data_IF_349995069404
#
_entry.id   IF_349995069404
#
_cell.length_a   1.000
_cell.length_b   1.000
_cell.length_c   1.000
_cell.angle_alpha   90.00
_cell.angle_beta   90.00
_cell.angle_gamma   90.00
#
_symmetry.space_group_name_H-M   'P 1'
#
loop_
_entity.id
_entity.type
_entity.pdbx_description
1 polymer ?
#
# COMPACT_ATOMS: atom_id res chain seq x y z
N UNK A 1 -7.33 9.01 0.29
CA UNK A 1 -7.55 8.31 0.91
C UNK A 1 -6.60 6.59 0.91
N UNK A 2 -6.23 5.87 1.88
CA UNK A 2 -5.77 4.98 1.67
C UNK A 2 -6.24 3.94 1.85
N UNK A 3 -5.99 2.87 1.01
CA UNK A 3 -6.52 1.83 1.10
C UNK A 3 -5.97 0.24 2.06
N UNK A 4 -4.77 0.87 2.49
CA UNK A 4 -4.42 0.20 3.55
C UNK A 4 -2.81 0.91 4.00
N UNK A 5 -3.61 1.44 4.95
CA UNK A 5 -2.33 2.49 5.81
C UNK A 5 -1.34 1.70 6.17
N UNK A 6 0.03 2.53 6.07
CA UNK A 6 1.53 1.98 6.13
C UNK A 6 1.70 1.73 7.40
N UNK A 7 1.83 2.53 7.97
CA UNK A 7 1.95 2.76 9.69
C UNK A 7 1.43 1.53 10.24
N UNK A 8 0.16 1.20 9.85
CA UNK A 8 -0.22 0.79 11.25
C UNK A 8 -0.87 -0.42 10.50
N UNK A 9 -1.05 -1.13 9.02
CA UNK A 9 -1.65 -1.68 8.03
C UNK A 9 -3.12 -1.96 8.20
N UNK A 10 -3.91 -1.25 8.56
CA UNK A 10 -5.17 -0.92 8.78
C UNK A 10 -5.60 -0.73 7.29
N UNK A 11 -6.46 -1.80 6.74
CA UNK A 11 -7.31 -1.34 5.94
C UNK A 11 -8.14 -0.81 5.96
N UNK A 12 -8.35 0.22 5.28
CA UNK A 12 -9.42 1.42 5.38
C UNK A 12 -10.63 1.23 4.12
N UNK A 13 -11.98 1.07 4.40
CA UNK A 13 -13.21 0.71 3.90
C UNK A 13 -13.22 1.83 2.92
N UNK A 14 -12.21 1.62 2.13
CA UNK A 14 -12.21 2.44 0.91
C UNK A 14 -13.33 2.78 -0.15
N UNK A 15 -13.60 1.80 -0.28
CA UNK A 15 -14.59 1.49 -1.22
C UNK A 15 -15.98 2.36 -0.90
N UNK A 16 -16.35 2.16 -0.13
CA UNK A 16 -17.78 2.84 0.76
C UNK A 16 -17.02 4.44 0.85
N UNK A 17 -16.06 4.63 1.51
CA UNK A 17 -15.73 5.83 1.67
C UNK A 17 -15.35 6.50 0.41
N UNK A 18 -15.00 6.00 -0.94
CA UNK A 18 -15.23 6.81 -2.12
C UNK A 18 -15.91 6.95 -2.93
N UNK A 19 -17.55 6.02 -2.62
CA UNK A 19 -18.39 6.51 -3.42
C UNK A 19 -19.47 7.29 -2.05
N UNK A 20 -19.44 7.20 -1.14
CA UNK A 20 -20.14 8.42 0.27
C UNK A 20 -19.38 9.90 -0.29
N UNK A 21 -18.01 10.16 -0.12
CA UNK A 21 -17.55 11.23 -0.83
C UNK A 21 -17.98 11.86 -2.28
N UNK A 22 -17.49 11.33 -3.16
CA UNK A 22 -18.13 11.36 -4.42
C UNK A 22 -19.66 12.01 -4.65
N UNK A 23 -20.48 11.07 -3.62
CA UNK A 23 -21.89 11.39 -3.76
C UNK A 23 -22.16 12.90 -3.09
N UNK A 24 -21.19 13.50 -2.60
CA UNK A 24 -21.05 15.00 -2.02
C UNK A 24 -20.58 15.75 -3.04
N UNK A 25 -20.18 15.54 -4.23
CA UNK A 25 -19.37 16.30 -5.00
C UNK A 25 -18.21 16.59 -4.86
N UNK A 26 -16.90 16.05 -4.16
CA UNK A 26 -15.28 15.95 -3.76
C UNK A 26 -15.39 14.66 -4.41
N UNK A 27 -14.29 15.57 -5.02
CA UNK A 27 -13.39 14.11 -6.16
C UNK A 27 -12.34 13.51 -4.76
N UNK A 28 -12.10 12.17 -5.17
CA UNK A 28 -11.26 11.74 -4.38
C UNK A 28 -9.90 10.88 -4.77
N UNK A 29 -8.89 11.08 -4.32
CA UNK A 29 -7.87 10.58 -4.49
C UNK A 29 -7.46 9.37 -3.28
N UNK A 30 -6.95 8.23 -3.92
CA UNK A 30 -7.06 6.74 -3.48
C UNK A 30 -5.64 6.12 -3.60
N UNK A 31 -4.81 6.71 -2.19
CA UNK A 31 -3.65 5.78 -1.69
C UNK A 31 -3.82 4.60 -1.73
N UNK A 32 -3.40 3.68 -2.99
CA UNK A 32 -3.49 1.88 -2.89
C UNK A 32 -2.01 1.78 -3.36
N UNK A 33 -0.94 2.47 -2.70
CA UNK A 33 0.50 2.22 -2.21
C UNK A 33 0.23 0.43 -2.00
N UNK A 34 -0.19 0.17 -0.91
CA UNK A 34 -0.31 -1.21 -0.38
C UNK A 34 -1.71 -1.86 -0.32
N UNK A 35 -1.86 -0.89 -2.08
CA UNK A 35 -3.23 -1.87 -2.65
C UNK A 35 -3.35 -3.14 -3.61
N UNK A 36 -2.41 -3.02 -4.40
CA UNK A 36 -2.51 -4.06 -5.99
C UNK A 36 -1.40 -5.14 -4.92
N UNK A 37 -2.33 -6.38 -5.29
CA UNK A 37 -2.23 -7.75 -4.24
C UNK A 37 -1.76 -8.25 -3.45
N UNK A 38 -2.52 -7.06 -2.34
CA UNK A 38 -2.76 -7.19 -0.73
C UNK A 38 -3.88 -6.77 -0.48
N UNK A 39 -5.06 -6.42 -1.06
CA UNK A 39 -6.52 -6.46 -1.77
C UNK A 39 -7.26 -6.38 -2.65
N UNK A 40 -8.30 -6.67 -2.81
CA UNK A 40 -8.77 -6.52 -3.89
C UNK A 40 -9.14 -4.79 -4.03
N UNK A 41 -8.59 -4.86 -5.69
CA UNK A 41 -8.78 -3.62 -6.25
C UNK A 41 -8.95 -3.81 -7.77
N UNK A 42 -10.43 -3.21 -7.80
CA UNK A 42 -11.05 -2.74 -9.40
C UNK A 42 -11.20 -1.42 -9.56
N UNK A 43 -10.06 -0.80 -10.28
CA UNK A 43 -10.04 0.52 -10.59
C UNK A 43 -11.12 0.76 -11.23
N UNK A 44 -11.71 0.56 -11.89
CA UNK A 44 -13.05 1.03 -12.80
C UNK A 44 -14.09 0.46 -11.81
N UNK A 45 -14.72 -0.35 -11.32
CA UNK A 45 -15.43 -0.44 -10.24
C UNK A 45 -15.87 0.75 -9.21
N UNK A 46 -14.41 0.67 -8.39
CA UNK A 46 -14.15 1.95 -7.85
C UNK A 46 -14.38 2.98 -8.33
N UNK A 47 -14.14 3.52 -9.41
CA UNK A 47 -14.75 4.92 -10.36
C UNK A 47 -14.02 6.03 -9.01
N UNK A 48 -12.89 5.88 -8.42
CA UNK A 48 -12.34 7.10 -7.74
C UNK A 48 -11.56 8.09 -9.15
N UNK A 49 -11.80 9.57 -8.78
CA UNK A 49 -11.31 10.56 -9.72
C UNK A 49 -10.29 10.57 -9.70
N UNK A 50 -8.65 9.51 -8.89
CA UNK A 50 -7.49 9.53 -8.73
C UNK A 50 -7.14 8.69 -7.66
N UNK A 51 -6.35 7.50 -8.34
CA UNK A 51 -5.81 6.45 -7.58
C UNK A 51 -4.67 6.06 -8.30
N UNK A 52 -3.52 5.79 -7.13
CA UNK A 52 -1.86 5.74 -7.28
C UNK A 52 -2.00 4.61 -6.40
N UNK A 53 -1.09 3.46 -7.45
CA UNK A 53 -0.74 2.21 -6.53
C UNK A 53 0.88 1.62 -7.08
N UNK A 54 1.03 0.84 -5.70
CA UNK A 54 2.46 0.44 -6.15
C UNK A 54 2.61 -1.08 -6.42
N UNK A 55 3.17 -0.84 -7.73
CA UNK A 55 3.35 -2.60 -8.06
C UNK A 55 4.36 -3.22 -7.51
N UNK A 56 5.31 -2.15 -6.72
CA UNK A 56 6.90 -2.94 -6.21
C UNK A 56 6.58 -3.49 -5.16
N UNK A 57 5.32 -3.54 -4.68
CA UNK A 57 5.10 -4.17 -2.87
C UNK A 57 4.86 -5.39 -3.03
N UNK A 58 3.49 -5.77 -2.97
CA UNK A 58 2.64 -6.71 -2.95
C UNK A 58 2.40 -7.61 -4.60
N UNK A 59 2.74 -7.08 -5.65
CA UNK A 59 3.12 -7.61 -6.61
C UNK A 59 4.60 -8.21 -6.84
N UNK A 60 5.61 -8.24 -5.98
CA UNK A 60 6.83 -8.03 -6.00
C UNK A 60 7.33 -8.21 -7.47
N UNK A 61 7.14 -6.76 -8.04
CA UNK A 61 7.64 -6.10 -8.98
C UNK A 61 9.29 -5.87 -9.05
N UNK A 62 9.84 -5.24 -9.76
CA UNK A 62 11.66 -4.62 -9.31
C UNK A 62 11.03 -3.21 -8.50
N UNK A 63 12.20 -2.77 -7.85
CA UNK A 63 11.17 -1.04 -7.11
C UNK A 63 11.48 -0.22 -8.43
N UNK A 64 10.43 0.81 -8.01
CA UNK A 64 10.15 2.39 -8.75
C UNK A 64 9.06 1.83 -9.25
N UNK A 65 8.34 0.90 -9.78
CA UNK A 65 7.18 0.25 -10.45
C UNK A 65 5.70 0.55 -9.65
N UNK A 66 5.49 1.95 -10.22
CA UNK A 66 4.01 2.12 -10.19
C UNK A 66 2.61 2.45 -11.00
N UNK A 67 1.62 2.76 -10.71
CA UNK A 67 0.80 3.35 -11.83
C UNK A 67 -0.01 4.08 -11.55
N UNK A 68 -0.33 5.21 -12.08
CA UNK A 68 -1.30 6.26 -11.87
C UNK A 68 -2.75 6.33 -12.75
N UNK A 69 -4.08 5.90 -12.35
CA UNK A 69 -4.97 5.90 -12.66
C UNK A 69 -5.71 7.28 -12.72
N UNK A 70 -6.29 8.04 -13.66
CA UNK A 70 -6.82 9.42 -13.43
C UNK A 70 -8.40 8.90 -14.69
N UNK A 71 -9.88 9.13 -13.13
CA UNK A 71 -10.57 9.55 -14.62
C UNK A 71 -10.43 9.97 -15.61
N UNK A 72 -11.46 9.44 -16.34
CA UNK A 72 -11.62 10.34 -17.25
C UNK A 72 -11.99 11.71 -17.91
N UNK A 73 -12.84 12.12 -16.73
CA UNK A 73 -13.02 13.82 -16.58
C UNK A 73 -12.61 14.20 -16.26
N UNK A 74 -11.43 13.43 -15.70
CA UNK A 74 -10.53 14.26 -15.05
C UNK A 74 -9.37 14.67 -15.21
N UNK A 75 -8.84 14.13 -16.42
CA UNK A 75 -7.39 14.17 -17.21
C UNK A 75 -6.82 15.32 -17.66
N UNK A 76 -7.93 16.08 -18.05
CA UNK A 76 -7.53 17.34 -18.87
C UNK A 76 -7.32 18.43 -17.71
N UNK A 77 -7.38 18.16 -16.07
CA UNK A 77 -7.00 19.24 -15.09
C UNK A 77 -6.17 18.58 -14.58
N UNK A 78 -4.91 17.46 -14.88
CA UNK A 78 -4.23 17.24 -14.61
C UNK A 78 -2.52 17.01 -15.23
N UNK A 79 -1.63 17.51 -15.49
CA UNK A 79 -0.04 17.70 -15.69
C UNK A 79 0.93 16.81 -15.16
N UNK A 80 2.15 16.36 -16.07
CA UNK A 80 2.82 15.70 -15.18
C UNK A 80 3.75 16.83 -14.89
N UNK A 81 4.33 16.54 -13.20
CA UNK A 81 5.28 17.78 -12.88
C UNK A 81 6.61 18.27 -13.88
N UNK A 82 7.31 17.22 -14.91
CA UNK A 82 8.44 17.90 -15.71
C UNK A 82 7.43 17.29 -16.75
N UNK A 83 7.52 18.96 -17.72
CA UNK A 83 7.37 18.93 -18.79
C UNK A 83 8.18 17.97 -20.24
N UNK A 84 7.34 17.02 -20.92
CA UNK A 84 8.33 16.05 -21.50
C UNK A 84 7.77 16.17 -23.19
N UNK A 85 8.63 14.95 -24.20
CA UNK A 85 8.39 15.61 -25.18
C UNK A 85 6.38 15.40 -25.58
N UNK A 86 5.77 14.88 -24.61
CA UNK A 86 4.42 14.83 -25.15
C UNK A 86 3.66 16.07 -24.90
N UNK A 87 4.37 17.48 -24.48
CA UNK A 87 3.65 18.38 -24.08
C UNK A 87 2.89 19.13 -25.47
N UNK A 88 3.98 19.03 -26.66
CA UNK A 88 4.12 19.65 -27.73
C UNK A 88 3.13 18.89 -28.95
N UNK A 89 2.72 17.56 -28.49
CA UNK A 89 2.30 16.26 -29.64
C UNK A 89 0.48 16.99 -29.88
N UNK A 90 0.51 16.85 -31.18
CA UNK A 90 -0.58 17.34 -31.91
C UNK A 90 -1.82 15.98 -31.54
N UNK A 91 -1.80 14.71 -30.92
CA UNK A 91 -2.43 13.49 -30.86
C UNK A 91 -3.49 13.92 -30.45
N UNK A 92 -4.36 12.79 -30.35
CA UNK A 92 -5.84 13.23 -29.59
C UNK A 92 -5.59 13.50 -28.37
N UNK A 93 -6.91 14.49 -27.45
CA UNK A 93 -6.47 14.31 -25.89
C UNK A 93 -6.12 13.22 -24.82
N UNK A 94 -6.82 12.18 -25.31
CA UNK A 94 -6.24 10.88 -24.50
C UNK A 94 -5.17 10.46 -24.62
N UNK A 95 -4.74 10.14 -26.47
CA UNK A 95 -3.45 9.68 -26.59
C UNK A 95 -2.20 10.54 -26.21
N UNK A 96 -2.47 12.23 -26.16
CA UNK A 96 -1.45 12.58 -25.48
C UNK A 96 -1.37 12.91 -24.36
N UNK A 97 -2.33 12.89 -23.63
CA UNK A 97 -2.06 12.62 -21.74
C UNK A 97 -1.18 10.99 -21.70
N UNK A 98 -1.78 10.50 -22.34
CA UNK A 98 -0.79 8.96 -22.30
C UNK A 98 1.12 9.15 -22.15
N UNK A 99 1.03 9.85 -23.53
CA UNK A 99 2.11 10.01 -23.67
C UNK A 99 3.07 11.14 -22.91
N UNK A 100 2.08 11.76 -22.36
CA UNK A 100 2.98 13.07 -21.39
C UNK A 100 2.80 12.73 -20.27
N UNK A 101 2.61 11.04 -19.97
CA UNK A 101 2.88 10.55 -18.29
C UNK A 101 3.64 9.07 -18.46
N UNK A 102 3.59 8.73 -19.95
CA UNK A 102 4.05 7.25 -20.07
C UNK A 102 5.42 7.30 -20.07
N UNK A 103 5.91 8.51 -20.99
CA UNK A 103 7.71 8.33 -21.15
C UNK A 103 7.86 10.06 -20.62
N UNK A 104 8.26 10.05 -19.27
CA UNK A 104 8.79 11.07 -18.86
C UNK A 104 10.41 11.23 -18.77
N UNK A 105 11.03 10.64 -19.56
CA UNK A 105 12.56 10.76 -20.34
C UNK A 105 13.40 9.52 -20.40
N UNK A 106 14.07 9.73 -20.91
CA UNK A 106 15.12 8.52 -20.56
C UNK A 106 15.78 7.91 -19.35
N UNK A 107 14.96 6.72 -18.98
CA UNK A 107 15.28 5.97 -18.21
C UNK A 107 15.30 4.86 -18.15
N UNK A 108 15.27 3.28 -17.50
CA UNK A 108 15.31 1.92 -16.83
C UNK A 108 13.48 1.62 -17.45
N UNK A 109 13.28 1.15 -18.43
CA UNK A 109 11.72 0.90 -18.30
C UNK A 109 11.16 -0.93 -17.60
N UNK A 110 12.49 -1.24 -17.46
CA UNK A 110 12.49 -2.79 -16.51
C UNK A 110 11.33 -3.17 -15.99
N UNK A 111 11.47 -2.16 -14.24
CA UNK A 111 10.52 -2.16 -13.34
C UNK A 111 9.08 -2.89 -14.09
N UNK A 112 8.45 -1.46 -14.90
CA UNK A 112 6.76 -1.52 -15.38
C UNK A 112 6.65 -3.14 -16.56
N UNK A 113 7.86 -2.98 -17.37
CA UNK A 113 7.50 -4.19 -18.09
C UNK A 113 8.01 -5.63 -17.76
N UNK A 114 8.18 -5.60 -16.36
CA UNK A 114 8.30 -6.96 -15.08
C UNK A 114 6.69 -6.82 -14.73
N UNK A 115 5.56 -5.79 -14.74
CA UNK A 115 4.78 -6.03 -13.81
C UNK A 115 3.74 -7.14 -14.27
N UNK A 116 3.54 -6.97 -15.52
CA UNK A 116 2.63 -8.52 -16.47
C UNK A 116 2.90 -9.80 -15.81
N UNK A 117 4.47 -9.66 -16.02
CA UNK A 117 4.74 -11.51 -15.57
C UNK A 117 5.19 -11.44 -14.00
N UNK A 118 5.21 -10.56 -13.41
CA UNK A 118 4.64 -10.75 -11.71
C UNK A 118 3.37 -11.27 -11.44
N UNK A 119 2.42 -10.44 -12.13
CA UNK A 119 0.95 -10.77 -12.11
C UNK A 119 0.97 -11.93 -12.43
N UNK A 120 1.38 -12.68 -13.77
CA UNK A 120 1.14 -13.85 -13.96
C UNK A 120 1.90 -14.64 -12.91
N UNK A 121 3.34 -14.80 -12.73
CA UNK A 121 3.64 -15.47 -12.23
C UNK A 121 3.91 -15.63 -10.44
N UNK A 122 3.47 -14.68 -10.03
CA UNK A 122 3.05 -15.03 -8.72
C UNK A 122 1.06 -15.23 -8.51
N UNK A 123 0.50 -14.88 -9.23
CA UNK A 123 -0.89 -15.72 -8.92
C UNK A 123 -0.74 -16.86 -9.48
N UNK A 124 0.08 -17.91 -10.38
CA UNK A 124 0.62 -19.17 -10.06
C UNK A 124 0.74 -19.66 -9.33
N UNK A 125 1.30 -19.03 -8.22
CA UNK A 125 2.33 -19.86 -6.96
C UNK A 125 1.11 -20.79 -6.84
N UNK A 126 -0.28 -20.35 -5.94
CA UNK A 126 -1.24 -20.88 -5.86
C UNK A 126 -2.46 -21.41 -6.83
N UNK A 127 -2.97 -22.34 -6.53
CA UNK A 127 -4.33 -22.78 -7.46
C UNK A 127 -5.44 -21.85 -7.53
N UNK A 128 -5.80 -21.45 -6.16
CA UNK A 128 -6.68 -20.13 -5.90
C UNK A 128 -6.11 -18.66 -6.91
N UNK A 129 -4.96 -18.49 -7.19
CA UNK A 129 -4.43 -17.38 -7.69
C UNK A 129 -4.63 -16.36 -6.73
N UNK A 130 -4.75 -15.24 -6.98
CA UNK A 130 -4.25 -13.92 -6.34
C UNK A 130 -5.59 -14.42 -4.85
N UNK A 131 -6.37 -14.29 -5.11
CA UNK A 131 -7.84 -14.37 -4.42
C UNK A 131 -7.06 -15.37 -3.09
N UNK A 132 -6.44 -16.25 -3.18
CA UNK A 132 -6.70 -17.18 -2.38
C UNK A 132 -5.02 -16.81 -1.75
N UNK A 133 -3.68 -16.17 -2.66
CA UNK A 133 -2.57 -15.55 -2.07
C UNK A 133 -2.86 -14.36 -0.94
N UNK A 134 -3.84 -13.65 -1.22
CA UNK A 134 -4.47 -12.67 -0.13
C UNK A 134 -5.07 -12.84 0.84
N UNK A 135 -5.78 -13.70 0.82
CA UNK A 135 -6.64 -14.54 1.63
C UNK A 135 -5.72 -15.22 2.94
N UNK A 136 -5.06 -16.37 2.54
CA UNK A 136 -3.64 -16.97 3.11
C UNK A 136 -2.51 -15.51 3.67
N UNK A 137 -2.32 -14.67 3.08
CA UNK A 137 -1.73 -13.44 3.76
C UNK A 137 -2.36 -13.20 5.07
N UNK A 138 -3.88 -12.66 4.90
CA UNK A 138 -4.50 -12.16 5.64
C UNK A 138 -4.85 -13.10 7.15
N UNK A 139 -4.80 -14.34 6.47
CA UNK A 139 -5.43 -15.77 8.07
C UNK A 139 -3.83 -15.49 8.82
N UNK A 140 -2.68 -14.88 7.95
CA UNK A 140 -0.99 -15.78 8.85
C UNK A 140 -1.27 -14.15 9.74
N UNK A 141 -1.65 -12.78 8.84
CA UNK A 141 -1.46 -11.58 9.84
C UNK A 141 -2.32 -11.58 11.15
N UNK A 142 -3.52 -12.11 10.61
CA UNK A 142 -4.13 -12.65 12.36
C UNK A 142 -3.97 -13.04 12.74
N UNK A 143 -3.54 -14.42 11.97
CA UNK A 143 -2.83 -15.45 13.57
C UNK A 143 -1.31 -14.68 14.04
N UNK A 144 -0.51 -14.32 13.70
CA UNK A 144 0.47 -13.33 14.14
C UNK A 144 -0.02 -12.74 15.51
N UNK A 145 -0.85 -11.51 14.66
CA UNK A 145 -1.00 -10.72 15.42
C UNK A 145 -2.02 -10.93 17.12
N UNK A 146 -2.91 -12.21 17.22
CA UNK A 146 -3.22 -12.87 18.23
C UNK A 146 -2.22 -13.18 18.96
N UNK A 147 -1.30 -14.18 17.72
CA UNK A 147 -0.35 -14.49 18.72
C UNK A 147 0.49 -13.92 19.74
N UNK A 148 0.63 -12.40 19.18
CA UNK A 148 1.56 -11.72 19.71
C UNK A 148 0.61 -10.96 21.01
N UNK A 149 -0.61 -10.76 20.39
CA UNK A 149 -1.24 -9.87 21.84
C UNK A 149 -1.66 -11.17 22.65
N UNK A 150 -1.48 -12.36 22.70
CA UNK A 150 -1.54 -13.26 23.82
C UNK A 150 -0.46 -13.56 24.40
N UNK A 151 0.99 -13.06 23.72
CA UNK A 151 2.12 -13.10 24.87
C UNK A 151 2.13 -11.91 24.97
N UNK A 152 1.92 -10.66 24.93
CA UNK A 152 2.24 -9.40 25.75
C UNK A 152 0.51 -8.96 26.74
N UNK A 153 -0.17 -10.00 27.02
CA UNK A 153 -1.18 -9.98 27.14
C UNK A 153 -2.23 -8.57 27.02
N UNK A 154 -2.15 -8.32 25.53
CA UNK A 154 -2.74 -6.97 25.24
C UNK A 154 -4.13 -7.70 24.37
N UNK A 155 -5.28 -6.71 23.92
CA UNK A 155 -6.20 -6.99 22.87
C UNK A 155 -6.18 -6.43 21.44
N UNK A 156 -6.09 -6.95 20.67
CA UNK A 156 -6.14 -6.09 18.92
C UNK A 156 -6.59 -5.53 18.73
N UNK A 157 -5.59 -4.18 18.24
CA UNK A 157 -6.05 -2.60 18.44
C UNK A 157 -6.99 -2.67 17.34
N UNK A 158 -7.87 -3.71 15.88
CA UNK A 158 -8.61 -3.56 15.07
C UNK A 158 -8.93 -4.48 14.89
N UNK A 159 -10.17 -4.61 14.45
CA UNK A 159 -10.94 -5.69 14.09
C UNK A 159 -10.64 -6.32 13.19
N UNK A 160 -11.01 -7.39 12.75
CA UNK A 160 -10.45 -8.75 11.65
C UNK A 160 -10.79 -7.99 9.93
N UNK A 161 -12.32 -7.56 9.83
CA UNK A 161 -12.67 -6.89 8.28
C UNK A 161 -11.53 -5.97 8.28
N UNK A 162 -10.34 -5.65 9.19
CA UNK A 162 -9.95 -4.14 9.20
C UNK A 162 -8.98 -4.49 8.68
N UNK A 163 -8.19 -5.96 8.59
CA UNK A 163 -7.22 -6.24 8.22
C UNK A 163 -6.79 -7.16 6.57
N UNK A 164 -5.63 -7.05 6.37
CA UNK A 164 -5.34 -7.19 5.00
C UNK A 164 -4.42 -8.59 4.91
N UNK A 165 -2.88 -7.95 4.44
CA UNK A 165 -1.59 -9.02 4.69
C UNK A 165 -0.80 -8.42 5.40
N UNK A 166 -1.33 -7.06 6.43
CA UNK A 166 -0.73 -6.43 7.22
C UNK A 166 -1.45 -5.95 8.48
N UNK A 167 -1.02 -6.32 9.60
CA UNK A 167 -1.65 -6.27 11.26
C UNK A 167 -0.35 -5.15 11.94
N UNK A 168 -1.10 -4.64 13.00
CA UNK A 168 -0.58 -4.20 14.39
C UNK A 168 -0.37 -4.38 15.61
N UNK A 169 0.45 -5.00 15.98
CA UNK A 169 0.49 -5.10 17.80
C UNK A 169 0.64 -3.36 18.12
N UNK A 170 -0.33 -3.48 19.24
CA UNK A 170 0.18 -2.48 20.42
C UNK A 170 1.12 -3.17 21.58
N UNK A 171 2.50 -2.11 21.49
CA UNK A 171 3.15 -3.12 22.86
C UNK A 171 3.73 -1.96 23.75
N UNK A 172 3.47 -2.02 24.71
CA UNK A 172 3.54 -1.22 26.25
C UNK A 172 5.23 -0.76 26.29
N UNK A 173 5.15 0.65 25.94
CA UNK A 173 6.43 1.13 26.35
C UNK A 173 6.39 2.17 27.78
N UNK A 174 7.53 1.98 28.55
CA UNK A 174 7.31 2.91 30.24
C UNK A 174 8.43 4.06 29.24
N UNK A 175 9.29 4.23 28.10
CA UNK A 175 10.14 5.06 27.85
C UNK A 175 9.23 6.57 27.73
N UNK A 176 9.37 7.73 27.82
CA UNK A 176 8.98 8.76 27.00
C UNK A 176 9.31 9.16 25.92
N UNK A 177 8.43 9.26 24.96
CA UNK A 177 8.76 8.77 23.21
C UNK A 177 8.79 9.76 22.62
N UNK A 178 10.22 10.22 22.91
CA UNK A 178 10.61 11.21 21.17
C UNK A 178 10.61 10.27 20.00
N UNK A 179 10.01 11.11 19.24
CA UNK A 179 10.23 10.57 18.17
C UNK A 179 10.97 9.43 17.69
N UNK A 180 11.75 8.35 17.67
CA UNK A 180 12.71 7.71 17.37
C UNK A 180 12.51 7.42 15.82
N UNK A 181 13.63 7.54 14.75
CA UNK A 181 13.98 6.97 13.33
C UNK A 181 13.37 5.28 13.09
N UNK A 182 12.32 5.04 12.07
CA UNK A 182 12.31 3.69 12.23
C UNK A 182 13.02 2.60 12.25
N UNK A 183 14.38 3.11 12.20
CA UNK A 183 15.54 2.27 12.00
C UNK A 183 16.30 2.28 13.16
N UNK A 184 16.13 3.13 14.26
CA UNK A 184 16.30 3.77 15.51
C UNK A 184 16.15 2.84 16.73
N UNK A 185 15.21 2.36 16.50
CA UNK A 185 14.37 1.64 17.25
C UNK A 185 14.96 0.67 18.39
N UNK A 186 15.54 0.51 19.37
CA UNK A 186 16.35 -0.55 20.45
C UNK A 186 15.48 -1.93 19.94
N UNK A 187 14.08 -2.09 20.23
CA UNK A 187 13.50 -3.27 20.17
C UNK A 187 13.92 -3.78 18.65
N UNK A 188 13.96 -3.06 17.43
CA UNK A 188 13.86 -3.24 16.01
C UNK A 188 15.08 -3.90 16.12
N UNK A 189 16.56 -2.91 16.74
CA UNK A 189 17.63 -3.58 16.09
C UNK A 189 17.89 -5.13 17.36
N UNK A 190 17.48 -4.93 18.66
CA UNK A 190 17.90 -6.07 19.13
C UNK A 190 16.87 -7.33 18.28
N UNK A 191 15.81 -7.34 18.16
CA UNK A 191 15.15 -8.18 17.36
C UNK A 191 16.25 -8.66 15.67
N UNK A 192 16.67 -8.10 15.52
CA UNK A 192 17.35 -8.11 14.10
C UNK A 192 19.16 -8.67 14.39
N UNK A 193 19.17 -8.02 15.22
CA UNK A 193 20.42 -8.46 15.79
C UNK A 193 20.54 -9.84 16.38
N UNK A 194 19.79 -10.10 17.35
CA UNK A 194 19.64 -11.54 17.92
C UNK A 194 19.13 -12.64 17.36
N UNK A 195 17.83 -12.18 16.72
CA UNK A 195 17.12 -13.26 15.76
C UNK A 195 16.54 -13.57 14.56
N UNK A 196 17.42 -12.33 14.07
CA UNK A 196 16.86 -12.03 12.42
C UNK A 196 15.67 -12.04 11.83
N UNK A 197 14.96 -11.32 13.17
CA UNK A 197 13.38 -10.71 12.85
C UNK A 197 13.61 -9.31 12.17
N UNK A 198 13.22 -8.58 11.28
CA UNK A 198 12.74 -7.48 11.04
C UNK A 198 11.36 -7.22 10.76
N UNK A 199 10.91 -6.39 11.54
CA UNK A 199 9.59 -5.72 11.83
C UNK A 199 9.74 -4.27 12.33
N UNK A 200 9.31 -3.34 11.32
CA UNK A 200 9.05 -1.98 11.70
C UNK A 200 8.22 -1.83 13.20
N UNK A 201 9.22 -0.95 13.96
CA UNK A 201 8.99 -0.70 15.34
C UNK A 201 8.41 0.34 15.76
N UNK A 202 7.22 1.00 15.58
CA UNK A 202 6.98 2.28 15.32
C UNK A 202 6.36 3.35 16.60
N UNK A 203 6.80 4.53 16.84
CA UNK A 203 6.63 5.15 18.06
C UNK A 203 5.32 6.19 18.13
N UNK A 204 4.21 6.03 18.44
CA UNK A 204 2.85 6.46 17.90
C UNK A 204 3.05 7.69 19.10
N UNK A 205 3.06 9.08 18.31
CA UNK A 205 2.98 10.54 19.18
C UNK A 205 1.66 10.06 19.99
N UNK A 206 1.93 11.16 21.45
CA UNK A 206 0.57 11.17 22.23
C UNK A 206 -0.06 9.94 22.74
N UNK A 207 0.84 8.79 22.81
CA UNK A 207 0.60 7.33 23.51
C UNK A 207 1.44 6.85 23.87
N UNK A 208 1.70 6.91 24.94
CA UNK A 208 3.04 6.03 25.75
C UNK A 208 3.32 4.34 25.49
N UNK A 209 2.98 4.29 24.28
CA UNK A 209 2.89 2.80 23.49
C UNK A 209 3.45 2.83 22.37
N UNK A 210 4.24 2.25 22.02
CA UNK A 210 4.96 1.31 20.53
C UNK A 210 4.16 0.78 19.90
N UNK A 211 4.17 0.43 18.34
CA UNK A 211 3.60 -0.28 17.35
C UNK A 211 3.94 -1.58 17.08
N UNK A 212 4.44 -2.41 16.66
CA UNK A 212 5.24 -3.66 16.05
C UNK A 212 4.14 -3.59 14.98
N UNK A 213 4.52 -3.30 13.74
CA UNK A 213 4.02 -3.75 12.41
C UNK A 213 4.08 -5.13 11.77
N UNK A 214 2.95 -5.98 11.87
CA UNK A 214 3.71 -7.30 11.12
C UNK A 214 3.74 -7.34 9.87
N UNK A 215 4.17 -7.04 9.20
CA UNK A 215 4.31 -6.94 7.35
C UNK A 215 4.95 -8.64 7.33
N UNK A 216 4.01 -9.43 6.52
CA UNK A 216 3.55 -10.61 6.38
C UNK A 216 4.51 -10.37 5.16
N UNK A 217 5.64 -10.53 4.27
CA UNK A 217 6.24 -10.62 2.71
C UNK A 217 6.35 -11.72 2.45
#
# INVERSE_FOLDING_TARGET
>A
IDTVSSPTGIRMPFEKLVEMIQERGVDVLVDAAHGPGNVPLDVDKLNASYITGNCHKWICTPKGSAFLHIREDKRSGVKPLVIGHGHSSELAPNEKFRLEFDWTGTRDPSPWLCIPHAIKHVGSMVHGGWTEIMERNRQMAIFGRDLICEALDTTPPTPDFMISSMSSVEFPSNEDIESIPLDGDPIHNQLYDEYRIQVPVISWPNHNNKYINNNIY
#
